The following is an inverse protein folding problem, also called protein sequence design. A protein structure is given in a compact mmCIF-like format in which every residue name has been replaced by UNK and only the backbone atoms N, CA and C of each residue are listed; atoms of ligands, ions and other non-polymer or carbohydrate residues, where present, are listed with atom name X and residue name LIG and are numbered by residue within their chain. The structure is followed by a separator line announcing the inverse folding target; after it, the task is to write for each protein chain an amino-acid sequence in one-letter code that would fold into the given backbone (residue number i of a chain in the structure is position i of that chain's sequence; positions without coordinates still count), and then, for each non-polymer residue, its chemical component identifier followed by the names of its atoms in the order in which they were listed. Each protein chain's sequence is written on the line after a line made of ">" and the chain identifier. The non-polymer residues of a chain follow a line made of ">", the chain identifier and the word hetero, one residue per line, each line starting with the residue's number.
data_IF_893980476238
#
_entry.id   IF_893980476238
#
_cell.length_a   1.000
_cell.length_b   1.000
_cell.length_c   1.000
_cell.angle_alpha   90.00
_cell.angle_beta   90.00
_cell.angle_gamma   90.00
#
_symmetry.space_group_name_H-M   'P 1'
#
loop_
_entity.id
_entity.type
_entity.pdbx_description
1 polymer ?
#
# COMPACT_ATOMS: atom_id res chain seq x y z
N UNK A 1 -13.74 -29.99 -26.33
CA UNK A 1 -12.02 -29.34 -25.11
C UNK A 1 -11.61 -27.92 -25.75
N UNK A 2 -10.98 -27.83 -27.06
CA UNK A 2 -9.96 -26.83 -27.15
C UNK A 2 -10.22 -25.41 -26.98
N UNK A 3 -11.87 -25.69 -27.04
CA UNK A 3 -12.71 -24.18 -26.79
C UNK A 3 -13.09 -23.92 -25.70
N UNK A 4 -12.81 -24.50 -24.43
CA UNK A 4 -12.46 -24.36 -23.31
C UNK A 4 -11.45 -24.14 -22.60
N UNK A 5 -10.35 -23.88 -23.52
CA UNK A 5 -8.85 -23.27 -23.18
C UNK A 5 -9.19 -22.13 -23.94
N UNK A 6 -9.22 -22.16 -25.37
CA UNK A 6 -9.36 -21.37 -25.73
C UNK A 6 -9.97 -19.80 -25.19
N UNK A 7 -11.48 -20.04 -24.50
CA UNK A 7 -12.09 -19.32 -23.31
C UNK A 7 -11.20 -18.71 -22.51
N UNK A 8 -11.09 -19.49 -21.79
CA UNK A 8 -9.53 -19.36 -20.37
C UNK A 8 -8.56 -18.66 -20.90
N UNK A 9 -7.76 -18.44 -21.89
CA UNK A 9 -7.03 -17.66 -22.47
C UNK A 9 -7.33 -16.33 -22.64
N UNK A 10 -8.60 -16.53 -23.36
CA UNK A 10 -9.31 -14.70 -24.04
C UNK A 10 -9.87 -14.23 -22.66
N UNK A 11 -9.94 -15.24 -21.53
CA UNK A 11 -10.91 -14.11 -20.29
C UNK A 11 -9.00 -13.75 -19.09
N UNK A 12 -8.36 -14.84 -19.62
CA UNK A 12 -7.54 -14.53 -18.43
C UNK A 12 -6.37 -12.89 -18.75
N UNK A 13 -6.62 -13.13 -20.32
CA UNK A 13 -5.69 -11.84 -21.20
C UNK A 13 -6.40 -10.38 -21.06
N UNK A 14 -8.16 -10.77 -20.82
CA UNK A 14 -8.61 -9.50 -20.38
C UNK A 14 -8.84 -9.14 -19.25
N UNK A 15 -8.44 -10.17 -18.19
CA UNK A 15 -7.93 -9.55 -16.68
C UNK A 15 -6.38 -9.17 -16.78
N UNK A 16 -5.81 -9.99 -17.28
CA UNK A 16 -4.35 -9.39 -17.32
C UNK A 16 -4.20 -7.84 -17.70
N UNK A 17 -4.81 -7.36 -18.68
CA UNK A 17 -5.01 -5.93 -19.13
C UNK A 17 -5.86 -4.89 -18.08
N UNK A 18 -6.61 -5.62 -17.08
CA UNK A 18 -7.33 -4.63 -15.96
C UNK A 18 -6.78 -3.92 -15.11
N UNK A 19 -5.83 -4.72 -14.53
CA UNK A 19 -5.02 -3.53 -13.41
C UNK A 19 -4.02 -2.79 -14.23
N UNK A 20 -3.70 -2.71 -15.13
CA UNK A 20 -3.03 -2.31 -15.97
C UNK A 20 -4.43 -1.02 -16.38
N UNK A 21 -5.56 -0.90 -17.07
CA UNK A 21 -6.39 0.23 -17.43
C UNK A 21 -6.54 1.15 -16.28
N UNK A 22 -6.41 0.13 -15.00
CA UNK A 22 -7.14 1.05 -13.95
C UNK A 22 -6.44 1.63 -13.53
N UNK A 23 -4.45 1.21 -13.76
CA UNK A 23 -3.56 2.22 -12.96
C UNK A 23 -3.72 3.41 -14.08
N UNK A 24 -3.29 3.52 -15.05
CA UNK A 24 -3.29 4.08 -16.27
C UNK A 24 -4.51 5.59 -15.82
N UNK A 25 -5.86 5.01 -15.68
CA UNK A 25 -6.68 6.23 -14.98
C UNK A 25 -6.37 6.93 -13.79
N UNK A 26 -5.99 5.74 -13.00
CA UNK A 26 -5.61 6.43 -11.26
C UNK A 26 -4.10 7.26 -11.55
N UNK A 27 -3.40 7.21 -12.52
CA UNK A 27 -2.39 7.80 -12.46
C UNK A 27 -3.11 9.49 -13.11
N UNK A 28 -3.93 9.51 -14.51
CA UNK A 28 -4.36 10.42 -14.98
C UNK A 28 -4.94 11.01 -13.78
N UNK A 29 -5.10 10.44 -13.07
CA UNK A 29 -6.48 11.03 -11.28
C UNK A 29 -5.15 11.93 -10.70
N UNK A 30 -3.72 11.68 -10.87
CA UNK A 30 -2.72 12.03 -10.10
C UNK A 30 -3.01 11.95 -8.47
N UNK A 31 -3.27 10.37 -8.27
CA UNK A 31 -3.84 9.89 -7.21
C UNK A 31 -2.61 10.14 -6.14
N UNK A 32 -1.30 9.55 -6.89
CA UNK A 32 -0.11 10.23 -6.12
C UNK A 32 0.62 11.30 -5.66
N UNK A 33 -0.19 11.83 -6.20
CA UNK A 33 -0.45 13.84 -5.64
C UNK A 33 -0.92 14.56 -4.81
N UNK A 34 -2.32 13.50 -3.97
CA UNK A 34 -3.12 13.99 -3.31
C UNK A 34 -2.91 15.17 -1.99
N UNK A 35 -2.83 16.25 -2.23
CA UNK A 35 -2.72 17.13 -0.86
C UNK A 35 -2.50 16.34 0.31
N UNK A 36 -0.81 16.87 0.92
CA UNK A 36 -0.65 16.31 2.47
C UNK A 36 -0.61 17.64 2.93
N UNK A 37 -1.38 18.66 2.90
CA UNK A 37 -1.38 19.91 3.50
C UNK A 37 -2.29 19.80 4.34
N UNK A 38 -1.34 20.31 6.03
CA UNK A 38 -2.36 20.04 7.18
C UNK A 38 -3.45 21.05 7.13
N UNK A 39 -3.46 22.34 6.38
CA UNK A 39 -4.18 23.62 6.94
C UNK A 39 -5.15 23.22 5.93
N UNK A 40 -5.41 22.25 4.96
CA UNK A 40 -6.74 22.27 4.43
C UNK A 40 -7.62 21.46 5.07
N UNK A 41 -9.20 22.01 4.88
CA UNK A 41 -10.25 21.80 5.63
C UNK A 41 -10.51 20.19 5.88
N UNK A 42 -10.75 19.52 7.11
CA UNK A 42 -11.54 18.59 7.59
C UNK A 42 -12.06 17.20 6.26
N UNK A 43 -13.00 18.29 5.46
CA UNK A 43 -13.72 17.45 4.50
C UNK A 43 -13.03 17.40 3.35
N UNK A 44 -12.11 17.83 3.16
CA UNK A 44 -11.07 17.83 2.03
C UNK A 44 -10.73 16.55 2.13
N UNK A 45 -9.87 16.51 3.35
CA UNK A 45 -9.28 15.20 3.92
C UNK A 45 -9.80 14.09 3.58
N UNK A 46 -10.92 14.48 4.34
CA UNK A 46 -12.10 13.29 4.47
C UNK A 46 -12.46 12.71 2.75
N UNK A 47 -12.47 13.19 1.92
CA UNK A 47 -12.71 13.07 0.41
C UNK A 47 -11.54 12.73 -0.17
N UNK A 48 -10.64 12.77 -0.01
CA UNK A 48 -9.41 12.50 0.32
C UNK A 48 -9.08 11.05 0.29
N UNK A 49 -9.44 10.84 1.55
CA UNK A 49 -9.37 9.36 2.54
C UNK A 49 -10.52 8.14 1.44
N UNK A 50 -11.69 8.58 0.75
CA UNK A 50 -12.58 8.06 0.54
C UNK A 50 -11.91 7.83 -0.89
N UNK A 51 -11.70 8.70 -1.75
CA UNK A 51 -10.87 8.28 -2.86
C UNK A 51 -9.85 7.24 -3.01
N UNK A 52 -8.75 7.54 -2.19
CA UNK A 52 -7.74 6.75 -1.81
C UNK A 52 -8.38 5.46 -1.43
N UNK A 53 -9.01 5.17 -0.23
CA UNK A 53 -9.78 4.05 -0.56
C UNK A 53 -10.02 3.08 -1.38
N UNK A 54 -11.12 4.13 -2.35
CA UNK A 54 -11.70 3.32 -3.43
C UNK A 54 -10.77 2.84 -4.43
N UNK A 55 -10.25 3.65 -4.89
CA UNK A 55 -9.04 3.36 -5.84
C UNK A 55 -8.05 2.24 -5.62
N UNK A 56 -7.59 2.06 -3.87
CA UNK A 56 -7.04 1.21 -3.72
C UNK A 56 -7.44 -0.56 -3.89
N UNK A 57 -8.87 -0.75 -3.51
CA UNK A 57 -9.82 -1.55 -3.77
C UNK A 57 -9.94 -2.20 -5.27
N UNK A 58 -9.83 -1.11 -5.45
CA UNK A 58 -10.44 -1.45 -7.46
C UNK A 58 -9.38 -1.98 -7.81
N UNK A 59 -7.97 -1.91 -7.51
CA UNK A 59 -6.67 -1.73 -7.87
C UNK A 59 -6.51 -3.64 -6.97
N UNK A 60 -7.00 -3.88 -5.51
CA UNK A 60 -6.90 -5.61 -5.15
C UNK A 60 -8.12 -6.02 -5.90
N UNK A 61 -9.33 -5.62 -6.36
CA UNK A 61 -10.28 -6.53 -7.34
C UNK A 61 -9.78 -6.53 -8.48
N UNK A 62 -8.74 -6.26 -9.06
CA UNK A 62 -8.53 -6.04 -10.40
C UNK A 62 -7.41 -7.21 -10.47
N UNK A 63 -6.90 -7.08 -9.59
CA UNK A 63 -5.53 -8.13 -9.14
C UNK A 63 -6.27 -9.59 -8.81
N UNK A 64 -6.95 -9.63 -7.78
CA UNK A 64 -7.77 -10.73 -7.50
C UNK A 64 -8.65 -11.30 -8.76
N UNK A 65 -8.92 -10.54 -9.23
CA UNK A 65 -9.74 -11.47 -10.63
C UNK A 65 -8.84 -11.57 -12.08
N UNK A 66 -7.53 -11.36 -11.82
CA UNK A 66 -6.43 -12.03 -12.60
C UNK A 66 -5.71 -13.02 -12.14
N UNK A 67 -5.76 -13.27 -10.78
CA UNK A 67 -4.69 -14.41 -9.91
C UNK A 67 -6.28 -15.39 -9.77
N UNK A 68 -7.56 -15.14 -9.97
CA UNK A 68 -8.32 -16.51 -10.29
C UNK A 68 -8.59 -16.39 -11.65
N UNK A 69 -8.28 -15.55 -12.76
CA UNK A 69 -8.39 -16.24 -14.11
C UNK A 69 -7.29 -16.93 -14.36
N UNK A 70 -6.15 -17.12 -14.07
CA UNK A 70 -4.84 -17.36 -13.66
C UNK A 70 -5.32 -19.05 -13.11
N UNK A 71 -5.73 -19.21 -12.05
CA UNK A 71 -5.81 -20.12 -11.67
C UNK A 71 -6.88 -21.10 -12.00
N UNK A 72 -8.12 -20.47 -12.60
CA UNK A 72 -8.90 -21.01 -14.06
C UNK A 72 -8.52 -21.66 -14.85
N UNK A 73 -6.86 -21.17 -15.36
CA UNK A 73 -6.67 -21.44 -16.50
C UNK A 73 -5.78 -22.91 -16.43
N UNK A 74 -4.96 -22.38 -15.34
CA UNK A 74 -3.95 -23.59 -14.66
C UNK A 74 -4.69 -24.72 -14.35
N UNK A 75 -6.01 -25.13 -13.77
CA UNK A 75 -7.21 -26.08 -13.43
C UNK A 75 -7.57 -26.33 -14.57
N UNK A 76 -7.73 -25.77 -15.92
CA UNK A 76 -8.55 -26.18 -17.33
C UNK A 76 -7.04 -27.02 -17.95
N UNK A 77 -5.32 -26.69 -17.41
CA UNK A 77 -4.32 -27.01 -18.45
C UNK A 77 -4.32 -28.55 -16.98
N UNK A 78 -4.39 -29.02 -15.89
CA UNK A 78 -4.42 -29.96 -15.41
C UNK A 78 -5.29 -30.78 -15.61
N UNK A 79 -6.72 -30.59 -15.76
CA UNK A 79 -7.54 -31.80 -16.64
C UNK A 79 -7.47 -31.91 -17.94
N UNK A 80 -6.85 -31.42 -18.52
CA UNK A 80 -6.80 -32.00 -20.02
C UNK A 80 -5.50 -32.66 -19.85
N UNK A 81 -5.25 -33.84 -20.15
CA UNK A 81 -4.04 -34.80 -20.95
C UNK A 81 -3.06 -34.29 -21.30
N UNK A 82 -2.83 -32.88 -21.70
CA UNK A 82 -1.90 -32.25 -22.92
C UNK A 82 -0.69 -33.23 -23.22
N UNK A 83 -0.65 -33.67 -24.56
CA UNK A 83 0.46 -34.71 -25.15
C UNK A 83 1.37 -33.37 -25.41
N UNK A 84 2.47 -33.17 -24.60
CA UNK A 84 4.22 -32.83 -24.94
C UNK A 84 3.94 -31.02 -25.34
N UNK A 85 3.19 -30.46 -26.43
CA UNK A 85 3.30 -29.37 -26.87
C UNK A 85 2.65 -28.35 -26.52
N UNK A 86 1.44 -27.90 -25.63
CA UNK A 86 0.87 -27.27 -25.04
C UNK A 86 0.90 -26.34 -23.98
N UNK A 87 2.08 -27.21 -23.24
CA UNK A 87 2.39 -26.12 -21.88
C UNK A 87 3.13 -24.81 -22.28
N UNK A 88 3.89 -24.85 -23.62
CA UNK A 88 4.35 -23.58 -23.20
C UNK A 88 3.46 -22.43 -23.79
N UNK A 89 2.17 -22.55 -23.86
CA UNK A 89 1.45 -21.65 -23.99
C UNK A 89 0.73 -21.07 -22.16
N UNK A 90 0.93 -21.68 -21.37
CA UNK A 90 0.61 -20.83 -19.92
C UNK A 90 1.70 -20.26 -19.50
N UNK A 91 3.22 -20.50 -19.60
CA UNK A 91 4.08 -20.35 -19.08
C UNK A 91 4.50 -18.70 -19.83
N UNK A 92 3.63 -18.20 -20.98
CA UNK A 92 3.79 -16.87 -21.28
C UNK A 92 2.77 -15.91 -20.56
N UNK A 93 1.74 -16.31 -20.14
CA UNK A 93 0.28 -15.79 -19.41
C UNK A 93 0.80 -15.48 -18.06
N UNK A 94 1.69 -16.55 -17.35
CA UNK A 94 2.16 -16.40 -16.26
C UNK A 94 3.50 -15.19 -15.90
N UNK A 95 3.87 -15.28 -16.95
CA UNK A 95 5.44 -13.84 -17.03
C UNK A 95 4.25 -12.92 -17.21
N UNK A 96 3.40 -12.52 -17.72
CA UNK A 96 2.45 -11.22 -18.31
C UNK A 96 1.34 -11.15 -17.09
N UNK A 97 1.50 -12.10 -16.31
CA UNK A 97 0.12 -11.59 -15.61
C UNK A 97 1.01 -11.31 -14.32
N UNK A 98 2.56 -12.23 -13.97
CA UNK A 98 3.16 -11.67 -13.08
C UNK A 98 3.70 -10.36 -12.70
N UNK A 99 3.66 -9.85 -14.00
CA UNK A 99 4.40 -8.00 -14.86
C UNK A 99 3.36 -7.16 -13.87
N UNK A 100 1.94 -7.65 -14.42
CA UNK A 100 1.06 -7.01 -14.51
C UNK A 100 0.83 -6.80 -12.92
N UNK A 101 0.59 -7.71 -12.21
CA UNK A 101 0.24 -8.13 -11.11
C UNK A 101 1.44 -7.04 -10.13
N UNK A 102 2.65 -7.06 -10.23
CA UNK A 102 3.35 -6.74 -9.28
C UNK A 102 3.59 -5.20 -9.70
N UNK A 103 3.51 -4.90 -10.58
CA UNK A 103 3.36 -3.04 -11.17
C UNK A 103 2.23 -2.57 -10.67
N UNK A 104 0.72 -3.35 -10.34
CA UNK A 104 -0.40 -3.33 -9.51
C UNK A 104 -0.17 -2.81 -7.96
N UNK A 105 0.80 -3.86 -7.69
CA UNK A 105 1.01 -3.53 -6.07
C UNK A 105 1.69 -2.97 -5.69
N UNK A 106 2.96 -2.56 -5.94
CA UNK A 106 3.49 -1.94 -5.69
C UNK A 106 3.17 0.05 -5.71
N UNK A 107 2.16 -0.20 -7.15
CA UNK A 107 1.14 1.15 -7.33
C UNK A 107 0.11 1.22 -5.69
N UNK A 108 -0.34 0.29 -5.70
CA UNK A 108 -1.37 -0.02 -4.39
C UNK A 108 -0.48 0.46 -2.83
N UNK A 109 0.45 0.12 -2.89
CA UNK A 109 1.80 0.35 -1.65
C UNK A 109 1.57 1.96 -1.68
N UNK A 110 1.83 2.36 -2.99
CA UNK A 110 2.25 3.96 -2.76
C UNK A 110 1.19 4.56 -2.28
N UNK A 111 -0.13 4.02 -3.05
CA UNK A 111 -1.44 4.66 -1.89
C UNK A 111 -1.97 4.57 -1.10
N UNK A 112 -1.34 3.46 0.09
CA UNK A 112 -1.90 2.70 1.05
C UNK A 112 -1.11 3.48 1.85
N UNK A 113 0.04 3.95 1.86
CA UNK A 113 1.01 4.86 2.15
C UNK A 113 0.55 6.66 1.95
N UNK A 114 0.29 6.71 0.81
CA UNK A 114 -0.52 8.18 1.32
C UNK A 114 -1.60 8.24 2.07
N UNK A 115 -2.36 7.23 1.59
CA UNK A 115 -4.04 7.15 2.85
C UNK A 115 -3.36 6.93 4.31
N UNK A 116 -2.73 6.04 4.73
CA UNK A 116 -2.06 6.79 6.33
C UNK A 116 -1.79 8.03 6.79
N UNK A 117 -0.36 8.31 5.67
CA UNK A 117 -0.43 9.72 5.90
C UNK A 117 -1.42 11.04 5.92
N UNK A 118 -2.59 10.88 5.19
CA UNK A 118 -3.99 11.60 5.18
C UNK A 118 -4.25 11.54 6.68
N UNK A 119 -4.53 9.92 7.11
CA UNK A 119 -5.53 10.07 7.89
C UNK A 119 -4.78 10.08 9.54
N UNK A 120 -3.32 10.28 9.31
CA UNK A 120 -2.28 10.74 10.62
C UNK A 120 -2.71 12.42 10.70
N UNK A 121 -3.06 13.21 9.66
CA UNK A 121 -3.60 14.56 9.35
C UNK A 121 -4.55 14.61 10.12
N UNK A 122 -5.64 13.69 9.74
CA UNK A 122 -7.12 14.04 10.26
C UNK A 122 -7.24 13.81 11.68
N UNK A 123 -6.49 13.12 12.11
CA UNK A 123 -6.33 12.23 13.77
C UNK A 123 -5.27 13.18 14.74
N UNK A 124 -4.63 14.24 13.97
CA UNK A 124 -4.06 14.96 14.96
C UNK A 124 -5.11 15.86 15.50
N UNK A 125 -4.66 16.10 16.53
CA UNK A 125 -5.64 17.11 17.20
C UNK A 125 -4.95 18.57 16.84
N UNK A 126 -5.66 19.72 16.52
CA UNK A 126 -5.69 21.02 16.13
C UNK A 126 -5.04 21.57 17.40
N UNK A 127 -3.97 21.64 17.86
CA UNK A 127 -2.95 22.17 18.39
C UNK A 127 -3.15 24.17 18.04
N UNK A 128 -4.13 24.53 18.66
CA UNK A 128 -4.20 25.85 18.18
C UNK A 128 -3.60 26.90 18.70
N UNK A 129 -2.00 26.73 17.87
CA UNK A 129 -1.09 27.60 18.17
C UNK A 129 -0.89 29.32 17.34
N UNK A 130 -2.53 29.58 18.06
CA UNK A 130 -2.63 31.01 18.05
C UNK A 130 -1.43 31.71 18.91
N UNK A 131 -0.38 33.05 18.49
CA UNK A 131 0.05 33.49 18.70
C UNK A 131 1.46 34.00 18.03
N UNK A 132 1.24 35.02 17.26
CA UNK A 132 2.30 36.07 16.42
C UNK A 132 3.72 35.54 15.98
N UNK A 133 3.99 35.66 15.35
CA UNK A 133 5.10 36.72 14.84
C UNK A 133 6.40 36.78 15.55
N UNK A 134 7.85 36.15 15.33
CA UNK A 134 9.00 36.65 15.12
C UNK A 134 10.44 35.47 14.58
N UNK A 135 10.36 35.57 13.94
CA UNK A 135 12.64 34.71 13.56
C UNK A 135 12.80 33.82 14.38
N UNK A 136 13.30 32.79 13.95
CA UNK A 136 13.80 31.52 14.75
C UNK A 136 15.35 31.97 15.76
N UNK A 137 15.05 31.94 16.83
CA UNK A 137 16.11 31.76 17.59
C UNK A 137 16.12 30.58 18.55
N UNK A 138 17.48 29.16 17.99
CA UNK A 138 17.60 27.99 18.69
C UNK A 138 17.23 27.81 19.58
N UNK A 139 16.38 26.95 20.27
CA UNK A 139 16.61 26.95 21.29
C UNK A 139 16.15 25.47 21.73
N UNK A 140 17.51 25.08 22.64
CA UNK A 140 18.06 23.78 22.87
C UNK A 140 17.08 22.74 24.00
N UNK A 141 17.40 21.48 23.21
CA UNK A 141 16.67 20.50 24.44
C UNK A 141 16.66 21.07 25.62
N UNK A 142 15.76 21.00 26.57
CA UNK A 142 15.77 20.90 28.07
C UNK A 142 15.77 19.34 28.60
N UNK A 143 16.63 18.48 29.31
CA UNK A 143 16.48 17.48 29.45
C UNK A 143 16.38 17.30 31.12
N UNK A 144 15.29 16.94 31.66
CA UNK A 144 15.11 16.81 32.61
C UNK A 144 15.89 16.01 33.83
N UNK A 145 16.71 15.82 34.60
CA UNK A 145 17.60 15.36 35.79
C UNK A 145 16.27 14.37 35.87
N UNK A 146 17.25 12.66 36.14
CA UNK A 146 16.43 11.72 36.52
C UNK A 146 17.31 11.67 38.24
N UNK A 147 16.39 12.36 39.74
CA UNK A 147 16.89 12.01 40.16
C UNK A 147 16.69 10.35 40.82
N UNK A 148 17.90 9.60 41.15
CA UNK A 148 17.83 8.55 41.43
C UNK A 148 18.17 8.48 43.02
N UNK A 149 17.53 7.44 43.21
CA UNK A 149 17.18 7.57 44.85
C UNK A 149 18.63 7.03 45.57
N UNK A 150 18.85 7.34 46.84
CA UNK A 150 20.28 6.58 47.17
C UNK A 150 20.24 5.41 47.62
N UNK A 151 21.07 4.66 47.47
CA UNK A 151 21.23 2.97 48.05
C UNK A 151 22.03 3.28 49.65
N UNK A 152 21.59 3.04 50.58
CA UNK A 152 22.16 2.95 51.59
C UNK A 152 23.74 2.02 51.81
N UNK A 153 24.68 2.70 51.98
CA UNK A 153 26.02 2.46 51.93
C UNK A 153 25.97 1.58 53.93
N UNK A 154 27.03 0.29 53.31
CA UNK A 154 27.28 -0.20 54.99
C UNK A 154 28.75 0.14 55.50
N UNK A 155 28.49 0.52 56.29
CA UNK A 155 30.15 0.64 57.27
C UNK A 155 30.31 -0.39 57.95
N UNK A 156 31.48 -1.19 57.55
CA UNK A 156 32.10 -1.97 58.02
C UNK A 156 33.12 -1.62 59.20
N UNK A 157 32.61 -2.08 60.49
CA UNK A 157 33.25 -1.54 61.59
C UNK A 157 34.38 -2.67 62.21
N UNK A 158 35.22 -2.71 61.37
CA UNK A 158 36.68 -3.55 61.89
C UNK A 158 37.68 -2.78 62.51
N UNK A 159 37.64 -2.89 63.88
CA UNK A 159 38.99 -2.23 64.29
C UNK A 159 40.32 -3.71 64.56
N UNK A 160 41.36 -3.00 63.84
CA UNK A 160 42.75 -3.85 63.85
C UNK A 160 43.24 -3.13 65.18
#
# INVERSE_FOLDING_TARGET
>A
MSTLLSTKKRLLTFSINKPELILDSLKQDRLEDTSLNPTLTRDVHLKNIRKLEESTKAIELAMAMAENSLDALASAFDSINLSGNESNGLEEYVGKIETSLSVAFDYSILLQKRLGTVRSLVSQPISSATVSSSFPSMRHARVKPLELSSIPIPSFGGNV
#
